data_IF_109085445450
#
_entry.id   IF_109085445450
#
_cell.length_a   1.000
_cell.length_b   1.000
_cell.length_c   1.000
_cell.angle_alpha   90.00
_cell.angle_beta   90.00
_cell.angle_gamma   90.00
#
_symmetry.space_group_name_H-M   'P 1'
#
loop_
_entity.id
_entity.type
_entity.pdbx_description
1 polymer ?
#
# COMPACT_ATOMS: atom_id res chain seq x y z
N UNK A 1 -13.56 -10.03 -9.32
CA UNK A 1 -12.66 -10.94 -9.91
C UNK A 1 -11.61 -10.29 -10.05
N UNK A 2 -10.15 -10.38 -9.18
CA UNK A 2 -9.10 -9.96 -9.32
C UNK A 2 -8.15 -10.04 -10.31
N UNK A 3 -7.63 -8.96 -10.78
CA UNK A 3 -6.64 -9.11 -12.12
C UNK A 3 -5.86 -9.78 -11.62
N UNK A 4 -4.94 -11.10 -11.92
CA UNK A 4 -3.93 -11.79 -11.63
C UNK A 4 -2.62 -11.43 -11.83
N UNK A 5 -1.94 -11.34 -10.45
CA UNK A 5 -0.62 -10.66 -10.77
C UNK A 5 0.25 -11.31 -12.20
N UNK A 6 0.21 -10.02 -12.82
CA UNK A 6 1.45 -10.56 -13.92
C UNK A 6 3.16 -10.23 -13.77
N UNK A 7 3.63 -11.16 -13.39
CA UNK A 7 5.14 -10.61 -13.14
C UNK A 7 5.96 -10.09 -14.22
N UNK A 8 5.66 -9.70 -15.11
CA UNK A 8 6.45 -9.55 -16.77
C UNK A 8 5.42 -7.97 -16.74
N UNK A 9 4.60 -7.98 -16.51
CA UNK A 9 3.65 -6.90 -16.94
C UNK A 9 4.14 -5.50 -16.83
N UNK A 10 4.94 -4.82 -17.79
CA UNK A 10 5.44 -3.13 -17.68
C UNK A 10 4.86 -1.85 -17.93
N UNK A 11 3.91 -2.23 -19.13
CA UNK A 11 3.34 -1.16 -19.59
C UNK A 11 1.95 -1.14 -19.28
N UNK A 12 0.36 -0.85 -18.98
CA UNK A 12 -0.50 -0.52 -18.50
C UNK A 12 -1.36 0.23 -19.27
N UNK A 13 -2.44 0.50 -20.14
CA UNK A 13 -3.21 1.05 -20.42
C UNK A 13 -4.47 1.30 -20.18
N UNK A 14 -4.93 1.97 -19.56
CA UNK A 14 -6.48 1.60 -18.89
C UNK A 14 -7.41 2.83 -19.50
N UNK A 15 -6.67 3.91 -20.24
CA UNK A 15 -7.92 4.99 -20.75
C UNK A 15 -8.84 4.61 -21.15
N UNK A 16 -10.20 5.40 -20.82
CA UNK A 16 -11.64 5.01 -21.31
C UNK A 16 -11.88 4.12 -20.17
N UNK A 17 -11.93 3.82 -19.35
CA UNK A 17 -12.35 2.68 -18.60
C UNK A 17 -12.90 3.45 -17.49
N UNK A 18 -14.61 3.18 -17.15
CA UNK A 18 -15.09 3.90 -16.16
C UNK A 18 -14.27 3.52 -14.58
N UNK A 19 -13.55 2.77 -14.50
CA UNK A 19 -12.96 2.34 -13.54
C UNK A 19 -11.80 3.24 -13.03
N UNK A 20 -11.83 4.33 -13.88
CA UNK A 20 -10.50 5.51 -13.64
C UNK A 20 -11.27 6.46 -13.12
N UNK A 21 -12.61 6.47 -12.69
CA UNK A 21 -13.06 7.64 -12.31
C UNK A 21 -13.36 6.99 -10.71
N UNK A 22 -12.80 6.09 -10.35
CA UNK A 22 -12.70 5.31 -8.73
C UNK A 22 -11.80 6.06 -7.96
N UNK A 23 -12.01 7.02 -6.76
CA UNK A 23 -11.15 7.49 -5.84
C UNK A 23 -9.60 6.46 -6.23
N UNK A 24 -8.60 7.01 -6.14
CA UNK A 24 -7.76 6.47 -5.88
C UNK A 24 -7.10 5.18 -7.02
N UNK A 25 -7.98 5.23 -7.67
CA UNK A 25 -7.58 3.68 -9.05
C UNK A 25 -6.18 3.63 -9.61
N UNK A 26 -5.23 5.23 -9.64
CA UNK A 26 -3.94 4.87 -9.98
C UNK A 26 -3.21 4.30 -8.66
N UNK A 27 -3.52 4.87 -7.76
CA UNK A 27 -2.49 4.08 -6.40
C UNK A 27 -3.08 2.45 -5.73
N UNK A 28 -4.08 2.39 -6.52
CA UNK A 28 -4.80 0.83 -6.31
C UNK A 28 -4.11 -0.27 -7.78
N UNK A 29 -3.76 0.49 -8.49
CA UNK A 29 -3.16 -0.23 -9.35
C UNK A 29 -1.61 -0.44 -9.32
N UNK A 30 -1.41 0.70 -8.81
CA UNK A 30 0.31 0.72 -8.56
C UNK A 30 0.57 -0.52 -7.39
N UNK A 31 0.00 -0.31 -6.51
CA UNK A 31 0.24 -1.24 -5.61
C UNK A 31 -0.08 -2.65 -5.76
N UNK A 32 -1.67 -3.09 -6.36
CA UNK A 32 -1.17 -4.76 -7.17
C UNK A 32 -0.40 -5.11 -7.91
N UNK A 33 0.09 -4.07 -8.63
CA UNK A 33 0.88 -3.73 -9.94
C UNK A 33 2.52 -3.60 -9.79
N UNK A 34 3.16 -4.23 -8.46
CA UNK A 34 4.89 -3.41 -8.60
C UNK A 34 5.43 -3.55 -9.20
N UNK A 35 5.51 -4.15 -10.44
CA UNK A 35 6.51 -4.65 -11.19
C UNK A 35 6.06 -3.78 -12.64
N UNK A 36 4.90 -2.90 -12.58
CA UNK A 36 4.39 -1.61 -13.64
C UNK A 36 5.45 -0.96 -13.56
N UNK A 37 5.69 -0.46 -14.85
CA UNK A 37 6.86 0.81 -15.21
C UNK A 37 6.08 2.42 -15.35
N UNK A 38 4.95 1.90 -16.41
CA UNK A 38 4.10 3.09 -16.93
C UNK A 38 2.51 2.69 -16.71
N UNK A 39 1.42 3.14 -16.42
CA UNK A 39 0.57 3.34 -16.31
C UNK A 39 -0.30 4.42 -17.03
N UNK A 40 -1.07 4.44 -18.07
CA UNK A 40 -2.19 5.48 -18.95
C UNK A 40 -1.30 6.23 -19.30
N UNK A 41 0.23 5.50 -19.88
CA UNK A 41 1.08 6.41 -20.70
C UNK A 41 2.46 7.62 -20.04
N UNK A 42 2.04 7.13 -18.28
CA UNK A 42 2.54 8.06 -17.39
C UNK A 42 3.20 6.96 -16.87
N UNK A 43 4.87 7.30 -16.68
CA UNK A 43 5.81 6.94 -15.69
C UNK A 43 5.54 7.06 -14.41
N UNK A 44 5.46 5.88 -13.79
CA UNK A 44 5.84 5.52 -11.93
C UNK A 44 6.72 6.17 -11.55
N UNK A 45 6.30 7.04 -10.59
CA UNK A 45 7.38 7.60 -9.73
C UNK A 45 7.77 6.87 -8.41
N UNK A 46 9.25 6.56 -7.69
CA UNK A 46 9.53 5.93 -6.61
C UNK A 46 8.42 6.27 -5.44
N UNK A 47 7.93 7.86 -5.26
CA UNK A 47 7.13 8.34 -4.76
C UNK A 47 5.24 8.01 -4.86
N UNK A 48 5.15 7.58 -5.74
CA UNK A 48 3.62 7.38 -6.20
C UNK A 48 3.74 5.88 -5.53
N UNK A 49 5.05 4.69 -5.61
CA UNK A 49 5.04 3.50 -4.96
C UNK A 49 4.55 3.30 -3.79
N UNK A 50 5.73 4.09 -2.71
CA UNK A 50 5.32 4.73 -1.55
C UNK A 50 3.90 4.77 -1.07
N UNK A 51 3.23 5.55 -1.61
CA UNK A 51 1.81 6.22 -1.25
C UNK A 51 0.61 4.89 -0.98
N UNK A 52 0.93 4.62 -2.79
CA UNK A 52 0.21 3.47 -3.15
C UNK A 52 0.12 2.20 -2.23
N UNK A 53 1.46 2.12 -1.44
CA UNK A 53 1.86 0.78 -0.06
C UNK A 53 0.80 1.33 0.60
N UNK A 54 1.29 2.59 1.12
CA UNK A 54 0.60 3.71 2.58
C UNK A 54 -1.41 3.42 2.08
N UNK A 55 -2.06 3.70 1.34
CA UNK A 55 -3.33 3.90 0.66
C UNK A 55 -3.67 2.28 1.19
N UNK A 56 -2.95 1.47 0.56
CA UNK A 56 -3.67 -0.01 1.04
C UNK A 56 -3.19 -0.41 1.79
N UNK A 57 -2.40 -0.06 2.76
CA UNK A 57 -2.26 -0.50 4.60
C UNK A 57 -3.21 0.31 4.92
N UNK A 58 -3.67 1.36 4.92
CA UNK A 58 -4.59 2.13 5.63
C UNK A 58 -6.04 1.50 5.12
N UNK A 59 -6.48 1.12 3.60
CA UNK A 59 -7.47 0.20 3.44
C UNK A 59 -7.83 -1.16 4.01
N UNK A 60 -6.45 -1.35 4.47
CA UNK A 60 -6.60 -2.87 5.25
C UNK A 60 -6.51 -2.93 6.87
N UNK A 61 -6.25 -1.60 7.22
CA UNK A 61 -6.54 -1.30 8.79
C UNK A 61 -7.80 -1.26 8.88
N UNK A 62 -8.73 -0.30 8.38
CA UNK A 62 -9.97 -0.42 8.04
C UNK A 62 -10.71 -1.06 8.11
N UNK A 63 -10.47 -1.86 7.06
CA UNK A 63 -11.34 -3.24 6.93
C UNK A 63 -11.14 -4.29 8.18
N UNK A 64 -9.53 -4.24 8.33
CA UNK A 64 -9.97 -4.98 10.20
C UNK A 64 -10.26 -5.08 11.49
N UNK A 65 -10.77 -3.54 11.51
CA UNK A 65 -11.27 -2.70 12.45
C UNK A 65 -12.65 -3.34 12.16
N UNK A 66 -13.42 -3.03 11.28
CA UNK A 66 -14.74 -3.46 10.93
C UNK A 66 -14.83 -4.79 10.61
N UNK A 67 -14.08 -5.99 10.80
CA UNK A 67 -14.17 -7.23 11.03
C UNK A 67 -13.96 -7.61 12.27
N UNK A 68 -12.70 -6.59 13.21
CA UNK A 68 -13.15 -7.26 14.89
C UNK A 68 -14.90 -6.68 15.52
N UNK A 69 -15.31 -5.47 14.81
CA UNK A 69 -16.74 -5.19 15.61
C UNK A 69 -17.29 -5.97 14.99
N UNK A 70 -17.84 -6.62 13.36
CA UNK A 70 -18.30 -7.54 13.38
C UNK A 70 -18.30 -8.65 14.15
N UNK A 71 -17.53 -9.22 14.38
CA UNK A 71 -17.03 -10.26 15.62
C UNK A 71 -17.59 -10.09 16.68
N UNK A 72 -17.34 -9.24 16.96
CA UNK A 72 -18.01 -8.59 18.92
C UNK A 72 -19.39 -8.80 18.80
N UNK A 73 -20.09 -7.76 17.73
CA UNK A 73 -21.50 -8.05 17.34
C UNK A 73 -21.87 -9.39 17.48
N UNK A 74 -21.32 -10.39 16.58
CA UNK A 74 -21.49 -12.28 16.68
C UNK A 74 -21.35 -13.02 17.94
N UNK A 75 -20.48 -12.44 19.24
CA UNK A 75 -20.26 -13.14 20.24
C UNK A 75 -21.45 -12.50 20.98
N UNK A 76 -21.79 -10.98 21.13
CA UNK A 76 -22.64 -10.51 21.60
C UNK A 76 -23.61 -11.27 21.57
N UNK A 77 -24.26 -11.64 20.09
CA UNK A 77 -25.17 -11.75 19.32
C UNK A 77 -25.92 -13.64 19.76
N UNK A 78 -24.00 -14.20 19.81
CA UNK A 78 -24.33 -15.57 20.45
C UNK A 78 -24.63 -16.24 22.00
N UNK A 79 -26.01 -16.31 22.77
CA UNK A 79 -26.49 -16.01 23.78
C UNK A 79 -25.57 -16.94 24.38
N UNK A 80 -24.38 -17.13 25.67
CA UNK A 80 -24.13 -18.12 25.98
C UNK A 80 -25.22 -18.90 26.25
N UNK A 81 -24.93 -19.99 25.43
CA UNK A 81 -25.62 -21.51 25.31
C UNK A 81 -25.38 -22.03 27.27
N UNK A 82 -26.29 -22.24 27.49
CA UNK A 82 -26.59 -22.30 29.41
C UNK A 82 -26.01 -23.43 29.25
N UNK A 83 -24.63 -23.95 29.43
CA UNK A 83 -24.47 -24.92 29.75
C UNK A 83 -24.73 -25.98 31.18
N UNK A 84 -26.46 -25.77 30.66
CA UNK A 84 -27.05 -26.51 32.03
C UNK A 84 -26.18 -28.17 32.05
N UNK A 85 -25.04 -28.15 33.03
CA UNK A 85 -24.41 -29.01 33.55
C UNK A 85 -24.89 -30.04 34.53
N UNK A 86 -25.91 -30.91 33.99
CA UNK A 86 -26.36 -32.01 34.63
C UNK A 86 -25.79 -32.76 34.87
N UNK A 87 -24.28 -32.85 35.62
CA UNK A 87 -23.17 -33.50 36.05
C UNK A 87 -23.16 -33.68 37.43
N UNK A 88 -24.19 -34.22 38.71
CA UNK A 88 -23.88 -34.37 39.52
C UNK A 88 -23.04 -35.38 39.95
N UNK A 89 -21.68 -35.54 39.85
CA UNK A 89 -20.59 -36.72 39.89
C UNK A 89 -19.97 -36.37 41.90
N UNK A 90 -20.28 -37.28 42.94
CA UNK A 90 -19.83 -36.79 44.16
C UNK A 90 -18.30 -37.09 44.21
N UNK A 91 -17.98 -36.20 45.15
CA UNK A 91 -16.45 -35.52 45.94
C UNK A 91 -15.60 -36.85 46.15
N UNK A 92 -14.48 -36.66 45.02
CA UNK A 92 -13.03 -37.23 45.65
C UNK A 92 -12.76 -38.39 47.04
N UNK A 93 -12.41 -39.32 46.41
CA UNK A 93 -10.78 -39.72 47.31
C UNK A 93 -9.54 -39.81 46.47
N UNK A 94 -8.86 -38.80 46.61
CA UNK A 94 -7.47 -39.01 46.46
C UNK A 94 -6.48 -39.62 47.31
N UNK A 95 -6.12 -40.72 46.37
CA UNK A 95 -4.56 -40.89 47.08
C UNK A 95 -3.59 -40.94 46.45
N UNK A 96 -2.69 -40.11 46.89
CA UNK A 96 -1.35 -39.54 46.25
C UNK A 96 -0.33 -40.72 46.59
N UNK A 97 0.05 -41.13 45.58
CA UNK A 97 1.69 -42.16 44.92
C UNK A 97 2.15 -42.41 44.26
N UNK A 98 3.02 -41.80 43.25
CA UNK A 98 4.26 -41.92 43.46
C UNK A 98 4.97 -40.97 42.24
N UNK A 99 5.98 -40.11 42.61
CA UNK A 99 6.99 -40.26 42.20
C UNK A 99 7.54 -41.06 40.75
N UNK A 100 8.02 -40.13 39.91
CA UNK A 100 8.40 -39.97 38.51
C UNK A 100 9.76 -39.01 38.40
N UNK A 101 10.76 -39.24 38.59
CA UNK A 101 12.00 -38.64 38.29
C UNK A 101 11.95 -38.39 36.64
N UNK A 102 12.11 -37.15 35.98
CA UNK A 102 12.14 -36.61 34.54
C UNK A 102 13.27 -35.53 34.54
N UNK A 103 14.55 -36.96 34.16
CA UNK A 103 15.45 -35.93 33.77
C UNK A 103 15.40 -35.46 31.90
N UNK A 104 15.67 -34.55 31.58
CA UNK A 104 16.02 -34.51 29.96
C UNK A 104 16.52 -33.56 30.22
N UNK A 105 18.36 -33.59 30.18
CA UNK A 105 19.31 -32.65 29.68
C UNK A 105 19.43 -32.42 28.37
N UNK A 106 19.76 -31.16 27.76
CA UNK A 106 19.49 -31.53 26.09
C UNK A 106 20.43 -29.95 26.25
N UNK A 107 21.53 -30.07 25.84
CA UNK A 107 22.23 -28.93 25.87
C UNK A 107 22.15 -28.72 24.13
N UNK A 108 22.11 -27.62 23.71
CA UNK A 108 21.90 -27.76 22.04
C UNK A 108 23.30 -26.33 21.90
N UNK A 109 24.10 -27.25 21.43
CA UNK A 109 25.11 -26.17 21.23
C UNK A 109 24.86 -25.65 19.64
N UNK A 110 25.69 -24.59 19.75
CA UNK A 110 26.22 -23.33 19.55
C UNK A 110 26.56 -23.76 17.57
N UNK A 111 26.01 -22.98 16.77
CA UNK A 111 26.20 -23.29 15.74
C UNK A 111 26.41 -22.02 14.81
N UNK A 112 28.06 -22.59 14.51
CA UNK A 112 28.88 -21.00 13.98
C UNK A 112 28.60 -21.19 12.71
N UNK A 113 29.11 -20.00 12.31
CA UNK A 113 29.56 -19.34 10.68
C UNK A 113 28.70 -19.81 9.74
N UNK A 114 28.37 -18.66 8.99
CA UNK A 114 28.80 -18.27 7.50
C UNK A 114 29.03 -16.48 7.28
N UNK A 115 30.76 -16.51 6.85
CA UNK A 115 30.66 -15.32 6.74
C UNK A 115 30.47 -15.58 5.34
N UNK A 116 29.94 -14.37 4.32
CA UNK A 116 29.57 -13.83 2.82
C UNK A 116 30.21 -12.97 2.49
N UNK A 117 31.80 -12.88 2.18
CA UNK A 117 32.08 -11.93 1.56
C UNK A 117 31.99 -11.88 -0.02
N UNK A 118 31.74 -10.99 -0.51
CA UNK A 118 31.39 -10.49 -2.03
C UNK A 118 31.30 -9.04 -2.17
N UNK A 119 32.61 -8.53 -3.01
CA UNK A 119 33.31 -8.14 -3.65
C UNK A 119 32.78 -6.54 -3.88
N UNK A 120 33.95 -6.01 -3.37
CA UNK A 120 34.14 -4.43 -4.22
C UNK A 120 33.98 -4.88 -5.63
N UNK A 121 33.37 -3.96 -5.71
CA UNK A 121 33.60 -3.47 -7.46
C UNK A 121 33.81 -1.92 -7.66
N UNK A 122 35.36 -2.38 -8.06
CA UNK A 122 36.18 -0.64 -8.27
C UNK A 122 35.08 -0.11 -9.44
N UNK A 123 34.86 0.77 -9.11
CA UNK A 123 34.11 2.09 -10.48
C UNK A 123 35.03 3.01 -10.52
N UNK A 124 35.93 2.62 -11.75
CA UNK A 124 37.29 3.26 -12.00
C UNK A 124 36.65 4.94 -12.23
N UNK A 125 37.65 5.58 -11.80
CA UNK A 125 37.47 7.39 -12.47
C UNK A 125 37.53 7.26 -13.62
N UNK A 126 36.53 8.45 -14.51
CA UNK A 126 36.92 8.99 -15.18
C UNK A 126 36.40 10.30 -14.58
N UNK A 127 37.81 11.16 -14.61
CA UNK A 127 37.60 12.48 -14.81
C UNK A 127 37.44 12.53 -17.01
N UNK A 128 36.66 13.50 -16.80
CA UNK A 128 36.39 14.39 -18.00
C UNK A 128 36.44 15.58 -17.49
N UNK A 129 37.19 16.90 -17.77
CA UNK A 129 37.00 18.03 -17.24
C UNK A 129 36.31 18.81 -18.37
N UNK A 130 36.08 19.84 -17.62
CA UNK A 130 35.83 21.56 -18.54
C UNK A 130 34.33 21.39 -19.10
N UNK A 131 32.99 21.48 -18.25
CA UNK A 131 32.90 23.09 -18.64
C UNK A 131 32.18 23.81 -17.15
N UNK A 132 33.05 24.37 -16.38
CA UNK A 132 32.99 25.78 -16.55
C UNK A 132 31.65 26.71 -16.48
N UNK A 133 31.08 26.86 -15.40
CA UNK A 133 30.44 28.45 -14.78
C UNK A 133 28.99 28.46 -15.24
N UNK A 134 27.72 28.79 -14.72
CA UNK A 134 27.91 29.52 -13.42
C UNK A 134 26.66 28.89 -12.51
N UNK A 135 27.34 29.46 -10.78
CA UNK A 135 26.38 29.42 -10.11
C UNK A 135 25.68 30.47 -9.73
N UNK A 136 24.60 30.72 -10.19
CA UNK A 136 24.19 32.16 -10.10
C UNK A 136 22.94 31.48 -8.49
N UNK A 137 23.18 32.12 -7.73
CA UNK A 137 21.91 32.41 -6.29
C UNK A 137 21.05 32.64 -6.89
N UNK A 138 20.01 32.76 -6.84
CA UNK A 138 18.70 33.29 -6.82
C UNK A 138 18.39 34.00 -5.74
N UNK A 139 18.45 34.64 -4.75
CA UNK A 139 17.66 35.32 -3.81
C UNK A 139 16.66 34.95 -3.91
N UNK A 140 15.76 34.49 -2.41
CA UNK A 140 14.35 35.04 -2.09
C UNK A 140 14.21 36.48 -1.49
N UNK A 141 13.82 36.90 -2.53
CA UNK A 141 12.85 38.35 -1.89
C UNK A 141 11.94 38.89 -3.64
N UNK A 142 10.40 38.65 -3.04
CA UNK A 142 9.64 39.60 -3.75
C UNK A 142 9.37 39.31 -4.96
N UNK A 143 8.13 38.46 -5.22
CA UNK A 143 6.54 38.08 -6.29
C UNK A 143 5.27 38.24 -5.62
N UNK A 144 5.46 39.32 -4.90
CA UNK A 144 3.59 39.38 -4.63
C UNK A 144 3.67 39.79 -6.70
N UNK A 145 2.48 39.91 -6.68
CA UNK A 145 1.69 40.56 -8.26
C UNK A 145 1.87 39.54 -9.16
N UNK A 146 0.90 38.81 -8.94
CA UNK A 146 -0.52 39.36 -9.98
C UNK A 146 -1.70 38.38 -10.18
N UNK A 147 -2.85 39.24 -9.85
CA UNK A 147 -3.98 38.13 -10.21
C UNK A 147 -4.40 38.21 -12.04
N UNK A 148 -4.13 37.09 -12.88
CA UNK A 148 -4.73 36.76 -13.85
C UNK A 148 -6.39 36.25 -13.56
N UNK A 149 -6.78 36.99 -14.16
CA UNK A 149 -8.94 37.34 -14.10
C UNK A 149 -9.30 36.52 -15.03
N UNK A 150 -10.20 35.16 -14.59
CA UNK A 150 -11.34 34.35 -14.90
C UNK A 150 -11.36 35.39 -16.73
N UNK A 151 -11.27 35.61 -17.81
CA UNK A 151 -11.79 35.69 -18.68
C UNK A 151 -12.87 34.79 -19.15
N UNK A 152 -14.38 35.22 -18.88
CA UNK A 152 -15.26 34.70 -19.25
C UNK A 152 -15.86 34.41 -20.89
N UNK A 153 -15.91 32.65 -21.38
CA UNK A 153 -15.96 33.18 -22.99
C UNK A 153 -16.94 33.86 -23.49
N UNK A 154 -17.00 34.23 -24.45
CA UNK A 154 -18.23 35.53 -25.06
C UNK A 154 -18.89 34.40 -25.78
N UNK A 155 -20.02 34.69 -25.55
CA UNK A 155 -21.11 34.10 -26.31
C UNK A 155 -21.21 34.64 -28.18
N UNK A 156 -20.56 33.69 -29.00
CA UNK A 156 -20.92 33.75 -30.28
C UNK A 156 -22.38 34.14 -30.45
N UNK A 157 -22.63 35.27 -31.05
CA UNK A 157 -23.53 35.17 -31.77
C UNK A 157 -23.82 34.90 -33.16
N UNK A 158 -24.22 33.70 -33.54
CA UNK A 158 -24.48 33.26 -34.68
C UNK A 158 -26.21 33.84 -35.08
N UNK A 159 -26.06 34.43 -35.70
CA UNK A 159 -26.86 35.05 -37.01
C UNK A 159 -27.31 33.85 -38.11
N UNK A 160 -28.41 33.25 -37.94
CA UNK A 160 -28.71 32.70 -39.00
C UNK A 160 -30.50 32.97 -39.41
N UNK A 161 -30.47 33.92 -40.39
CA UNK A 161 -31.65 34.52 -41.02
C UNK A 161 -32.12 33.15 -41.86
N UNK A 162 -33.77 33.40 -41.30
CA UNK A 162 -34.68 32.27 -42.11
C UNK A 162 -35.05 33.72 -43.06
N UNK A 163 -34.66 33.02 -44.12
CA UNK A 163 -35.92 33.46 -45.57
C UNK A 163 -36.43 32.42 -46.24
N UNK A 164 -38.14 32.25 -45.96
CA UNK A 164 -38.70 31.45 -46.35
C UNK A 164 -39.92 32.90 -46.16
N UNK A 165 -40.53 32.81 -47.61
CA UNK A 165 -41.62 33.36 -48.45
C UNK A 165 -42.01 35.03 -48.79
#
# INVERSE_FOLDING_TARGET
MGITVLPRLKNLVMMDNPVQLEVDFRMVIIARMPTLAVLDKEAIKPYDRDWSIMTLLDSLYHEQVDLKVAVEDLMDAIDPVEMADTATLPPSQTSLTSETDFMEDEDWEDGEEADDEVNEVDVVERTNSKDLLETKSIEEDDLDREYYGEKEPKEDEEDQGEQET
#
